data_IF_659408315081
#
_entry.id   IF_659408315081
#
_cell.length_a   1.000
_cell.length_b   1.000
_cell.length_c   1.000
_cell.angle_alpha   90.00
_cell.angle_beta   90.00
_cell.angle_gamma   90.00
#
_symmetry.space_group_name_H-M   'P 1'
#
loop_
_entity.id
_entity.type
_entity.pdbx_description
1 polymer ?
#
# COMPACT_ATOMS: atom_id res chain seq x y z
N UNK A 1 85.24 -44.68 12.92
CA UNK A 1 85.44 -44.43 14.31
C UNK A 1 85.06 -43.04 14.30
N UNK A 2 83.79 -42.62 14.16
CA UNK A 2 82.96 -41.27 15.00
C UNK A 2 83.19 -40.00 14.37
N UNK A 3 82.39 -38.79 14.29
CA UNK A 3 81.47 -38.95 14.40
C UNK A 3 80.68 -37.87 14.05
N UNK A 4 79.08 -38.31 13.44
CA UNK A 4 78.11 -37.32 12.68
C UNK A 4 77.60 -36.47 13.53
N UNK A 5 78.36 -34.75 13.54
CA UNK A 5 77.12 -33.77 14.44
C UNK A 5 76.14 -33.18 13.51
N UNK A 6 74.88 -33.59 13.99
CA UNK A 6 73.77 -33.33 13.40
C UNK A 6 73.59 -31.99 14.14
N UNK A 7 73.98 -30.76 13.32
CA UNK A 7 73.00 -29.77 13.58
C UNK A 7 71.28 -29.48 14.59
N UNK A 8 71.40 -29.68 15.22
CA UNK A 8 69.96 -29.53 16.39
C UNK A 8 69.65 -28.37 16.10
N UNK A 9 68.21 -28.11 15.11
CA UNK A 9 67.96 -26.47 15.06
C UNK A 9 67.48 -26.36 16.49
N UNK A 10 67.60 -24.62 16.85
CA UNK A 10 67.82 -24.32 18.53
C UNK A 10 65.93 -24.64 18.51
N UNK A 11 65.61 -25.36 19.70
CA UNK A 11 64.04 -25.68 20.02
C UNK A 11 63.67 -23.84 19.90
N UNK A 12 64.29 -23.34 20.65
CA UNK A 12 63.50 -21.62 21.16
C UNK A 12 63.06 -20.73 19.92
N UNK A 13 63.92 -21.00 18.73
CA UNK A 13 63.82 -20.09 17.25
C UNK A 13 62.34 -20.96 17.05
N UNK A 14 62.28 -22.35 17.10
CA UNK A 14 61.40 -23.13 16.35
C UNK A 14 59.51 -22.56 17.64
N UNK A 15 59.90 -22.53 18.53
CA UNK A 15 59.17 -21.97 19.85
C UNK A 15 58.39 -20.68 19.44
N UNK A 16 59.56 -19.71 19.00
CA UNK A 16 59.23 -18.40 18.67
C UNK A 16 58.31 -18.03 17.65
N UNK A 17 58.32 -18.92 16.30
CA UNK A 17 57.94 -18.63 14.94
C UNK A 17 56.32 -19.68 15.48
N UNK A 18 56.17 -20.59 16.19
CA UNK A 18 54.72 -21.29 16.89
C UNK A 18 54.09 -20.15 17.28
N UNK A 19 54.93 -19.46 18.57
CA UNK A 19 53.83 -18.46 19.57
C UNK A 19 53.47 -17.30 18.85
N UNK A 20 54.06 -17.07 17.77
CA UNK A 20 53.93 -15.54 16.96
C UNK A 20 52.90 -16.05 15.62
N UNK A 21 52.91 -17.20 15.35
CA UNK A 21 51.47 -17.60 14.14
C UNK A 21 50.32 -17.63 15.61
N UNK A 22 50.10 -18.03 16.40
CA UNK A 22 48.89 -18.25 17.06
C UNK A 22 47.79 -16.93 17.16
N UNK A 23 48.41 -15.72 17.54
CA UNK A 23 47.59 -14.76 17.63
C UNK A 23 47.05 -14.42 16.11
N UNK A 24 47.95 -14.42 15.32
CA UNK A 24 47.08 -14.20 13.46
C UNK A 24 46.24 -15.21 13.09
N UNK A 25 46.41 -16.41 13.29
CA UNK A 25 45.45 -17.35 13.17
C UNK A 25 44.39 -17.18 14.07
N UNK A 26 44.41 -17.06 15.68
CA UNK A 26 43.04 -16.59 16.10
C UNK A 26 42.54 -15.95 15.96
N UNK A 27 42.97 -14.55 15.16
CA UNK A 27 42.48 -13.40 14.59
C UNK A 27 41.80 -13.48 13.09
N UNK A 28 42.37 -14.37 12.55
CA UNK A 28 41.72 -15.02 10.87
C UNK A 28 40.41 -16.22 11.53
N UNK A 29 40.50 -16.97 12.72
CA UNK A 29 39.44 -18.00 13.08
C UNK A 29 38.43 -17.28 13.42
N UNK A 30 38.93 -16.50 14.32
CA UNK A 30 37.73 -15.06 15.08
C UNK A 30 36.91 -14.38 13.51
N UNK A 31 37.77 -13.65 12.73
CA UNK A 31 36.96 -13.27 11.33
C UNK A 31 36.23 -14.16 10.60
N UNK A 32 36.38 -15.18 10.31
CA UNK A 32 35.82 -16.57 9.68
C UNK A 32 34.78 -16.55 10.49
N UNK A 33 34.98 -16.82 11.52
CA UNK A 33 33.16 -17.28 12.36
C UNK A 33 32.34 -16.60 13.04
N UNK A 34 32.77 -14.62 13.16
CA UNK A 34 32.26 -13.91 12.60
C UNK A 34 31.18 -13.63 11.20
N UNK A 35 31.95 -14.05 10.36
CA UNK A 35 31.72 -13.90 8.44
C UNK A 35 30.52 -14.57 8.58
N UNK A 36 30.70 -15.78 9.31
CA UNK A 36 29.78 -17.39 9.08
C UNK A 36 28.55 -16.80 9.81
N UNK A 37 28.68 -16.22 11.13
CA UNK A 37 27.80 -15.54 11.93
C UNK A 37 26.55 -14.88 11.57
N UNK A 38 27.62 -13.68 10.61
CA UNK A 38 26.64 -12.79 9.71
C UNK A 38 26.00 -13.21 9.01
N UNK A 39 26.41 -14.06 7.79
CA UNK A 39 26.08 -14.97 7.15
C UNK A 39 24.49 -16.07 7.21
N UNK A 40 24.29 -16.53 8.85
CA UNK A 40 23.60 -17.31 9.16
C UNK A 40 22.58 -16.20 9.55
N UNK A 41 23.27 -15.02 10.31
CA UNK A 41 21.75 -13.98 10.43
C UNK A 41 21.42 -13.34 9.43
N UNK A 42 22.12 -13.51 8.17
CA UNK A 42 21.40 -12.70 7.14
C UNK A 42 20.31 -13.35 6.38
N UNK A 43 20.71 -14.96 6.22
CA UNK A 43 19.82 -15.95 5.85
C UNK A 43 18.09 -16.48 6.68
N UNK A 44 18.89 -16.07 8.45
CA UNK A 44 17.79 -16.13 9.20
C UNK A 44 16.98 -14.85 9.21
N UNK A 45 17.84 -13.66 8.52
CA UNK A 45 16.45 -12.77 8.58
C UNK A 45 16.20 -13.00 7.22
N UNK A 46 16.50 -13.67 5.93
CA UNK A 46 15.65 -13.32 4.96
C UNK A 46 14.70 -14.48 5.05
N UNK A 47 14.88 -15.50 5.52
CA UNK A 47 14.03 -16.70 6.07
C UNK A 47 12.29 -16.00 6.85
N UNK A 48 13.04 -14.88 7.52
CA UNK A 48 12.04 -14.13 8.74
C UNK A 48 11.31 -13.42 7.34
N UNK A 49 11.54 -12.61 6.99
CA UNK A 49 10.90 -11.97 5.80
C UNK A 49 10.30 -12.58 5.15
N UNK A 50 10.63 -13.54 4.23
CA UNK A 50 9.54 -14.52 3.83
C UNK A 50 8.42 -14.98 4.54
N UNK A 51 8.83 -15.54 5.88
CA UNK A 51 7.52 -15.90 6.49
C UNK A 51 6.47 -14.34 6.82
N UNK A 52 7.21 -13.08 6.93
CA UNK A 52 6.40 -12.40 7.22
C UNK A 52 5.62 -11.72 6.05
N UNK A 53 6.03 -12.22 5.11
CA UNK A 53 5.33 -11.76 3.27
C UNK A 53 4.26 -12.91 3.37
N UNK A 54 4.53 -14.43 3.81
CA UNK A 54 3.60 -15.24 3.26
C UNK A 54 2.92 -14.93 4.89
N UNK A 55 2.71 -14.39 5.91
CA UNK A 55 1.53 -14.28 6.93
C UNK A 55 1.09 -13.61 6.50
N UNK A 56 1.39 -12.58 5.87
CA UNK A 56 0.77 -11.13 5.44
C UNK A 56 -0.24 -11.06 4.26
N UNK A 57 0.78 -12.04 3.43
CA UNK A 57 -0.44 -12.85 2.23
C UNK A 57 -1.45 -13.37 2.72
N UNK A 58 -1.36 -14.43 3.84
CA UNK A 58 -2.20 -15.11 4.48
C UNK A 58 -3.14 -14.05 5.13
N UNK A 59 -2.91 -12.95 6.08
CA UNK A 59 -4.40 -12.04 6.75
C UNK A 59 -4.65 -11.44 5.20
N UNK A 60 -3.83 -10.95 4.57
CA UNK A 60 -4.97 -10.48 3.12
C UNK A 60 -5.76 -10.99 2.64
N UNK A 61 -5.26 -12.48 2.57
CA UNK A 61 -6.38 -13.86 1.88
C UNK A 61 -7.14 -13.95 2.96
N UNK A 62 -7.57 -13.97 4.04
CA UNK A 62 -8.30 -14.73 4.67
C UNK A 62 -9.60 -14.95 4.03
N UNK A 63 -10.30 -15.98 3.97
CA UNK A 63 -11.31 -15.84 3.15
C UNK A 63 -12.95 -15.48 3.52
N UNK A 64 -12.83 -14.53 3.01
CA UNK A 64 -13.69 -13.30 3.08
C UNK A 64 -14.67 -13.44 1.66
N UNK A 65 -15.60 -14.67 1.51
CA UNK A 65 -16.66 -14.56 0.92
C UNK A 65 -17.77 -13.67 0.63
N UNK A 66 -17.38 -12.47 -0.40
CA UNK A 66 -18.05 -11.57 -0.14
C UNK A 66 -19.50 -12.49 -0.87
N UNK A 67 -20.28 -12.76 -1.23
CA UNK A 67 -21.32 -13.23 -2.43
C UNK A 67 -21.45 -12.52 -3.26
N UNK A 68 -20.76 -12.27 -4.07
CA UNK A 68 -20.82 -11.17 -5.06
C UNK A 68 -22.20 -11.68 -5.96
N UNK A 69 -22.89 -12.62 -6.46
CA UNK A 69 -23.81 -13.52 -7.20
C UNK A 69 -24.99 -13.81 -6.44
N UNK A 70 -25.47 -13.18 -5.60
CA UNK A 70 -26.63 -13.31 -5.03
C UNK A 70 -27.74 -13.05 -6.27
N UNK A 71 -28.59 -13.74 -6.62
CA UNK A 71 -29.59 -13.78 -7.94
C UNK A 71 -30.36 -12.68 -7.42
N UNK A 72 -30.29 -10.89 -8.81
CA UNK A 72 -31.66 -10.58 -8.02
C UNK A 72 -32.78 -10.73 -8.35
N UNK A 73 -33.23 -10.57 -8.09
CA UNK A 73 -34.85 -10.63 -8.18
C UNK A 73 -35.26 -10.06 -9.64
N UNK A 74 -36.02 -10.12 -10.45
CA UNK A 74 -36.60 -9.79 -11.82
C UNK A 74 -36.76 -8.38 -11.84
N UNK A 75 -37.69 -8.04 -10.58
CA UNK A 75 -37.54 -6.50 -10.31
C UNK A 75 -36.74 -6.00 -9.72
N UNK A 76 -35.83 -6.58 -8.59
CA UNK A 76 -34.48 -5.64 -8.65
C UNK A 76 -33.87 -5.66 -9.25
N UNK A 77 -33.52 -6.21 -10.47
CA UNK A 77 -32.49 -6.26 -11.88
C UNK A 77 -33.74 -4.90 -12.87
N UNK A 78 -34.59 -4.73 -13.19
CA UNK A 78 -35.57 -4.00 -13.97
C UNK A 78 -35.15 -2.64 -12.92
N UNK A 79 -35.47 -2.44 -11.84
CA UNK A 79 -35.08 -1.37 -11.10
C UNK A 79 -33.33 -1.03 -11.50
N UNK A 80 -32.32 -1.61 -11.43
CA UNK A 80 -31.45 -1.20 -11.52
C UNK A 80 -31.09 -0.69 -12.86
N UNK A 81 -31.92 -1.19 -13.83
CA UNK A 81 -32.19 -0.85 -15.30
C UNK A 81 -32.45 0.35 -15.34
N UNK A 82 -33.37 0.61 -15.04
CA UNK A 82 -34.25 1.82 -14.37
C UNK A 82 -33.46 2.94 -13.91
N UNK A 83 -31.92 2.66 -13.29
CA UNK A 83 -31.33 3.97 -12.52
C UNK A 83 -30.20 3.61 -13.24
N UNK A 84 -29.74 5.05 -13.61
CA UNK A 84 -28.08 5.42 -14.14
C UNK A 84 -27.30 4.85 -13.07
N UNK A 85 -25.98 3.59 -13.96
CA UNK A 85 -24.71 3.68 -13.39
C UNK A 85 -24.18 4.62 -12.57
N UNK A 86 -23.73 5.09 -11.66
CA UNK A 86 -23.35 5.96 -10.88
C UNK A 86 -21.79 5.85 -10.86
N UNK A 87 -20.88 7.23 -10.41
CA UNK A 87 -19.64 7.23 -10.38
C UNK A 87 -19.00 7.05 -8.99
N UNK A 88 -18.13 6.19 -8.64
CA UNK A 88 -17.21 6.39 -7.33
C UNK A 88 -16.12 7.07 -7.68
N UNK A 89 -15.93 8.04 -7.06
CA UNK A 89 -14.58 8.82 -7.49
C UNK A 89 -13.60 8.45 -6.01
N UNK A 90 -12.22 7.39 -6.13
CA UNK A 90 -11.77 6.90 -5.18
C UNK A 90 -10.02 7.74 -5.25
N UNK A 91 -9.96 8.59 -4.04
CA UNK A 91 -8.44 8.88 -3.14
C UNK A 91 -7.64 7.55 -3.63
N UNK A 92 -6.63 7.89 -3.22
CA UNK A 92 -5.53 7.14 -3.43
C UNK A 92 -4.46 6.66 -2.24
N UNK A 93 -3.79 7.64 -1.91
CA UNK A 93 -2.68 8.07 -0.76
C UNK A 93 -3.53 7.40 0.75
N UNK A 94 -3.41 6.74 1.52
CA UNK A 94 -4.07 6.32 2.71
C UNK A 94 -5.31 6.28 2.70
N UNK A 95 -6.03 5.52 1.52
CA UNK A 95 -7.34 5.49 1.34
C UNK A 95 -7.37 3.91 0.54
N UNK A 96 -6.55 3.86 -0.69
CA UNK A 96 -6.40 2.51 -1.08
C UNK A 96 -5.28 1.59 -1.01
N UNK A 97 -3.92 2.81 -0.38
CA UNK A 97 -2.70 2.13 -0.55
C UNK A 97 -1.98 3.52 0.93
N UNK A 98 -1.07 2.75 1.04
CA UNK A 98 -0.22 3.63 1.96
C UNK A 98 1.13 3.64 1.05
N UNK A 99 2.03 4.75 0.73
CA UNK A 99 3.08 4.47 0.38
C UNK A 99 4.39 5.48 1.14
N UNK A 100 5.36 5.31 0.96
CA UNK A 100 6.64 6.41 1.51
C UNK A 100 8.03 6.45 0.71
N UNK A 101 8.44 7.32 0.50
CA UNK A 101 10.06 7.30 0.15
C UNK A 101 10.91 6.86 0.48
N UNK A 102 12.08 6.33 0.15
CA UNK A 102 13.00 6.31 1.26
C UNK A 102 13.98 7.71 1.42
N UNK A 103 14.09 7.85 2.66
CA UNK A 103 14.49 8.68 3.36
C UNK A 103 13.67 9.51 4.68
N UNK A 104 12.81 8.67 4.70
CA UNK A 104 11.53 9.65 5.35
C UNK A 104 11.95 8.71 7.24
N UNK A 105 12.41 9.96 8.20
CA UNK A 105 13.08 9.51 9.09
C UNK A 105 12.12 8.69 10.53
N UNK A 106 10.66 8.88 10.09
CA UNK A 106 9.23 8.36 11.00
C UNK A 106 8.99 7.36 9.76
N UNK A 107 8.93 5.87 9.45
CA UNK A 107 8.15 5.39 8.37
C UNK A 107 7.06 4.39 9.48
N UNK A 108 5.62 5.08 9.06
CA UNK A 108 4.90 4.83 9.97
C UNK A 108 4.25 3.17 9.75
N UNK A 109 5.14 2.64 8.99
CA UNK A 109 5.32 1.36 8.62
C UNK A 109 5.83 0.31 9.45
N UNK A 110 5.74 -0.52 10.59
CA UNK A 110 7.01 -1.16 11.42
C UNK A 110 8.06 -1.16 10.46
N UNK A 111 9.16 -1.05 10.73
CA UNK A 111 10.69 -1.85 10.02
C UNK A 111 10.46 -2.98 9.79
N UNK A 112 10.66 -3.14 8.36
CA UNK A 112 11.12 -4.55 7.47
C UNK A 112 9.59 -4.60 7.55
N UNK A 113 8.70 -4.58 7.25
CA UNK A 113 7.70 -5.22 6.85
C UNK A 113 7.95 -4.78 5.28
N UNK A 114 7.92 -5.74 3.95
CA UNK A 114 8.03 -5.42 2.65
C UNK A 114 7.18 -5.17 2.26
N UNK A 115 7.35 -4.00 1.67
CA UNK A 115 5.90 -3.47 0.45
C UNK A 115 5.59 -4.83 -0.30
N UNK A 116 4.39 -4.04 -1.43
CA UNK A 116 3.35 -5.14 -1.64
C UNK A 116 4.42 -4.99 -3.55
N UNK A 117 4.53 -3.14 -3.80
CA UNK A 117 5.32 -3.31 -5.05
C UNK A 117 5.98 -1.87 -4.68
N UNK A 118 7.03 -1.35 -5.71
CA UNK A 118 7.97 -0.50 -5.71
C UNK A 118 7.59 0.28 -7.04
N UNK A 119 7.41 1.54 -6.43
CA UNK A 119 7.73 2.69 -7.88
C UNK A 119 8.76 3.42 -7.87
N UNK A 120 9.35 3.99 -9.17
CA UNK A 120 10.45 4.57 -9.53
C UNK A 120 9.70 5.57 -10.41
N UNK A 121 9.73 6.47 -9.83
CA UNK A 121 9.65 7.97 -10.88
C UNK A 121 10.89 8.92 -10.27
N UNK A 122 10.63 9.66 -11.50
CA UNK A 122 11.71 11.23 -11.63
C UNK A 122 10.79 12.38 -11.57
N UNK A 123 11.55 12.69 -10.30
CA UNK A 123 10.43 14.13 -9.63
C UNK A 123 11.34 15.32 -9.56
N UNK A 124 11.65 16.22 -10.40
CA UNK A 124 12.35 17.34 -10.89
C UNK A 124 14.11 17.06 -11.05
N UNK A 125 14.25 16.01 -11.71
CA UNK A 125 15.18 15.36 -12.40
C UNK A 125 16.12 14.44 -11.26
N UNK A 126 15.46 14.15 -10.10
CA UNK A 126 15.80 13.12 -9.37
C UNK A 126 14.93 11.57 -9.50
N UNK A 127 15.49 10.84 -9.21
CA UNK A 127 15.03 9.49 -9.71
C UNK A 127 14.21 9.62 -7.82
N UNK A 128 13.24 9.21 -7.64
CA UNK A 128 12.64 8.81 -6.33
C UNK A 128 11.94 7.32 -6.55
N UNK A 129 12.15 6.84 -5.36
CA UNK A 129 11.60 5.23 -5.16
C UNK A 129 10.53 5.58 -4.31
N UNK A 130 9.39 4.64 -4.38
CA UNK A 130 8.62 4.45 -3.59
C UNK A 130 8.48 3.33 -3.05
N UNK A 131 7.71 2.89 -1.72
CA UNK A 131 7.97 1.64 -1.36
C UNK A 131 6.01 1.77 -1.04
N UNK A 132 5.24 0.95 -1.43
CA UNK A 132 4.18 0.79 -1.78
C UNK A 132 2.97 -0.33 -1.06
N UNK A 133 2.41 0.36 0.17
CA UNK A 133 1.54 -0.87 0.96
C UNK A 133 -0.16 -1.38 0.08
N UNK A 134 -0.43 -1.95 -0.13
CA UNK A 134 -1.91 -1.97 -0.41
C UNK A 134 -2.84 -2.16 0.57
N UNK A 135 -3.61 -1.79 1.09
CA UNK A 135 -4.60 -0.99 1.83
C UNK A 135 -5.34 -3.10 1.77
N UNK A 136 -5.64 -3.33 3.27
CA UNK A 136 -6.34 -5.04 2.97
C UNK A 136 -7.81 -4.78 2.14
N UNK A 137 -8.05 -6.00 1.45
CA UNK A 137 -9.25 -6.23 0.57
C UNK A 137 -9.73 -5.34 -0.65
N UNK A 138 -8.13 -4.48 -0.78
CA UNK A 138 -8.08 -3.23 -1.77
C UNK A 138 -8.53 -3.96 -3.80
N UNK A 139 -8.10 -5.17 -3.82
CA UNK A 139 -8.52 -5.58 -5.04
C UNK A 139 -9.55 -6.57 -5.33
N UNK A 140 -10.36 -7.07 -3.66
CA UNK A 140 -11.83 -7.71 -3.87
C UNK A 140 -12.77 -6.38 -4.11
N UNK A 141 -12.39 -5.04 -3.32
CA UNK A 141 -13.20 -3.76 -3.16
C UNK A 141 -13.06 -3.24 -4.39
N UNK A 142 -12.23 -3.34 -5.37
CA UNK A 142 -12.03 -2.53 -6.94
C UNK A 142 -12.75 -3.82 -7.78
N UNK A 143 -12.89 -5.26 -7.50
CA UNK A 143 -13.26 -6.08 -8.08
C UNK A 143 -14.77 -6.28 -8.55
N UNK A 144 -15.07 -5.75 -7.21
CA UNK A 144 -16.75 -5.58 -6.98
C UNK A 144 -17.45 -4.56 -7.30
N UNK A 145 -16.71 -3.11 -7.00
CA UNK A 145 -17.69 -2.43 -7.36
C UNK A 145 -17.44 -1.64 -8.53
N UNK A 146 -16.47 -2.40 -9.28
CA UNK A 146 -16.52 -1.91 -10.92
C UNK A 146 -17.37 -2.34 -11.63
N UNK A 147 -18.16 -3.56 -10.98
CA UNK A 147 -19.27 -4.29 -11.71
C UNK A 147 -20.68 -2.95 -11.36
N UNK A 148 -20.19 -1.99 -10.40
CA UNK A 148 -21.65 -1.37 -9.84
C UNK A 148 -20.93 0.06 -10.37
N UNK A 149 -20.16 1.04 -10.09
CA UNK A 149 -19.88 1.83 -10.34
C UNK A 149 -19.01 1.80 -11.56
N UNK A 150 -19.22 3.15 -12.54
CA UNK A 150 -17.77 3.96 -12.82
C UNK A 150 -16.50 4.12 -12.02
N UNK A 151 -15.43 3.65 -11.79
CA UNK A 151 -14.62 4.01 -11.05
C UNK A 151 -13.86 5.43 -11.76
N UNK A 152 -13.49 6.18 -11.18
CA UNK A 152 -12.73 7.22 -11.43
C UNK A 152 -11.34 7.48 -10.33
N UNK A 153 -9.90 7.64 -11.10
CA UNK A 153 -9.27 7.92 -9.83
C UNK A 153 -8.97 9.77 -9.50
N UNK A 154 -9.33 9.77 -8.52
CA UNK A 154 -9.08 11.60 -7.98
C UNK A 154 -7.80 11.44 -7.04
N UNK A 155 -6.51 12.19 -7.38
CA UNK A 155 -5.80 12.42 -5.94
C UNK A 155 -5.02 13.49 -6.10
N UNK A 156 -4.45 13.91 -5.00
CA UNK A 156 -3.77 15.27 -4.70
C UNK A 156 -2.28 15.29 -5.01
N UNK A 157 -2.17 13.46 -5.28
CA UNK A 157 -0.58 12.92 -5.95
C UNK A 157 -0.23 13.80 -7.18
N UNK A 158 1.28 13.95 -7.64
CA UNK A 158 1.87 13.87 -9.22
C UNK A 158 1.08 13.16 -9.88
N UNK A 159 0.62 13.61 -11.27
CA UNK A 159 0.25 11.95 -12.42
C UNK A 159 1.04 11.01 -12.44
N UNK A 160 2.50 11.60 -12.42
CA UNK A 160 3.83 10.67 -12.91
C UNK A 160 3.68 9.18 -11.56
N UNK A 161 3.46 9.63 -10.44
CA UNK A 161 3.15 9.22 -9.47
C UNK A 161 2.09 7.83 -9.24
N UNK A 162 1.04 9.07 -9.46
CA UNK A 162 -0.59 8.45 -9.09
C UNK A 162 -0.78 7.36 -10.81
N UNK A 163 -0.80 7.51 -11.71
CA UNK A 163 -0.32 6.78 -12.93
C UNK A 163 0.21 5.66 -12.56
N UNK A 164 1.24 5.31 -11.95
CA UNK A 164 1.88 4.45 -11.84
C UNK A 164 1.24 3.46 -10.65
N UNK A 165 0.77 3.99 -9.78
CA UNK A 165 -0.04 3.40 -8.81
C UNK A 165 -2.00 2.82 -9.14
N UNK A 166 -2.09 3.75 -9.94
CA UNK A 166 -3.19 3.18 -10.43
C UNK A 166 -3.11 2.45 -11.91
N UNK A 167 -2.14 2.22 -12.26
CA UNK A 167 -1.98 1.01 -13.53
C UNK A 167 -1.68 -0.42 -12.31
N UNK A 168 -0.86 -0.35 -11.14
CA UNK A 168 -0.77 -1.35 -10.37
C UNK A 168 -1.88 -1.87 -10.27
N UNK A 169 -2.55 -1.40 -9.39
CA UNK A 169 -4.18 -1.56 -8.73
C UNK A 169 -5.21 -2.21 -9.49
N UNK A 170 -4.71 -0.83 -11.05
CA UNK A 170 -5.77 -1.61 -11.68
C UNK A 170 -5.57 -3.24 -12.76
N UNK A 171 -4.21 -3.43 -12.45
CA UNK A 171 -3.82 -4.98 -13.27
C UNK A 171 -4.13 -5.53 -14.24
N UNK A 172 -4.24 -4.29 -15.53
CA UNK A 172 -4.66 -4.00 -16.64
C UNK A 172 -6.41 -4.82 -17.06
N UNK A 173 -7.35 -4.72 -15.67
CA UNK A 173 -8.59 -4.70 -16.04
C UNK A 173 -9.25 -3.63 -16.50
N UNK A 174 -8.44 -2.34 -16.90
CA UNK A 174 -8.95 -1.02 -17.28
C UNK A 174 -10.09 -0.75 -16.53
N UNK A 175 -10.57 -1.18 -15.43
CA UNK A 175 -11.49 -0.20 -14.33
C UNK A 175 -11.20 1.18 -13.91
N UNK A 176 -9.52 1.58 -13.96
CA UNK A 176 -9.50 2.76 -13.76
C UNK A 176 -8.84 3.45 -14.77
N UNK A 177 -9.48 4.07 -15.84
CA UNK A 177 -9.24 4.49 -17.01
C UNK A 177 -9.28 5.90 -16.70
N UNK A 178 -9.96 6.59 -16.12
CA UNK A 178 -9.99 8.12 -15.94
C UNK A 178 -9.86 7.92 -14.53
N UNK A 179 -8.69 9.48 -14.84
CA UNK A 179 -7.84 10.34 -13.83
C UNK A 179 -7.56 11.51 -13.20
N UNK A 180 -7.90 11.69 -12.74
CA UNK A 180 -7.47 13.34 -11.96
C UNK A 180 -6.61 13.09 -10.89
N UNK A 181 -5.80 14.56 -10.72
CA UNK A 181 -3.93 14.35 -10.52
C UNK A 181 -4.29 15.87 -9.76
N UNK A 182 -3.06 16.30 -9.20
CA UNK A 182 -2.74 16.78 -8.50
C UNK A 182 -2.90 18.58 -9.34
N UNK A 183 -2.85 18.68 -10.54
CA UNK A 183 -2.99 19.90 -11.47
C UNK A 183 -4.60 20.25 -11.53
N UNK A 184 -5.38 19.27 -11.78
CA UNK A 184 -7.06 19.41 -11.41
C UNK A 184 -7.82 19.57 -10.49
N UNK A 185 -6.96 19.58 -9.21
CA UNK A 185 -7.26 20.51 -7.69
C UNK A 185 -7.30 21.92 -7.81
N UNK A 186 -7.74 22.18 -7.02
CA UNK A 186 -8.11 23.86 -6.63
C UNK A 186 -6.90 23.75 -5.79
N UNK A 187 -6.11 24.69 -5.01
CA UNK A 187 -5.44 24.62 -4.05
C UNK A 187 -6.35 25.72 -3.29
N UNK A 188 -6.50 25.97 -1.83
CA UNK A 188 -7.87 26.75 -1.11
C UNK A 188 -7.18 26.06 0.30
N UNK A 189 -7.37 27.35 1.09
CA UNK A 189 -6.92 26.94 2.52
C UNK A 189 -5.13 26.12 2.79
N UNK A 190 -4.30 26.11 2.05
CA UNK A 190 -3.07 25.46 2.45
C UNK A 190 -3.16 23.75 1.72
N UNK A 191 -4.35 23.52 1.24
CA UNK A 191 -4.88 22.15 0.64
C UNK A 191 -5.17 21.89 -0.48
N UNK A 192 -5.46 20.63 -1.28
CA UNK A 192 -5.86 20.52 -2.41
C UNK A 192 -7.65 19.96 -2.49
N UNK A 193 -8.36 20.84 -3.03
CA UNK A 193 -9.71 20.26 -2.95
C UNK A 193 -10.35 19.90 -4.17
N UNK A 194 -11.36 19.27 -4.37
CA UNK A 194 -11.46 17.95 -5.82
C UNK A 194 -12.46 18.68 -6.21
N UNK A 195 -12.65 18.97 -7.46
CA UNK A 195 -13.88 19.22 -7.91
C UNK A 195 -14.94 18.78 -8.69
N UNK A 196 -15.69 17.79 -8.38
CA UNK A 196 -16.56 16.62 -8.16
C UNK A 196 -17.49 17.25 -9.96
N UNK A 197 -17.92 18.49 -9.76
CA UNK A 197 -18.39 19.07 -11.23
C UNK A 197 -17.57 19.48 -12.45
N UNK A 198 -16.22 18.95 -12.21
CA UNK A 198 -15.37 19.19 -13.41
C UNK A 198 -15.78 17.24 -14.14
N UNK A 199 -15.90 16.76 -13.23
CA UNK A 199 -16.02 15.42 -13.57
C UNK A 199 -17.44 14.46 -14.09
N UNK A 200 -17.91 14.99 -13.70
CA UNK A 200 -19.72 15.11 -14.21
C UNK A 200 -21.20 15.93 -13.49
N UNK A 201 -21.68 15.99 -14.36
CA UNK A 201 -22.42 17.56 -14.27
C UNK A 201 -23.48 17.15 -13.31
N UNK A 202 -23.90 15.96 -12.96
CA UNK A 202 -25.44 15.13 -12.57
C UNK A 202 -24.72 15.26 -11.16
N UNK A 203 -24.62 15.89 -10.25
CA UNK A 203 -23.56 15.74 -8.71
C UNK A 203 -24.71 14.94 -8.24
N UNK A 204 -26.15 13.84 -8.83
CA UNK A 204 -27.00 13.15 -7.85
C UNK A 204 -26.26 11.65 -7.96
N UNK A 205 -25.27 11.64 -8.70
CA UNK A 205 -24.91 10.16 -9.51
C UNK A 205 -23.63 9.96 -9.24
N UNK A 206 -22.79 10.74 -8.86
CA UNK A 206 -21.22 10.83 -8.49
C UNK A 206 -20.96 10.78 -7.03
N UNK A 207 -20.29 9.75 -6.36
CA UNK A 207 -19.66 10.08 -4.80
C UNK A 207 -18.19 9.96 -4.46
N UNK A 208 -17.77 10.88 -3.92
CA UNK A 208 -15.97 10.71 -3.96
C UNK A 208 -15.80 9.72 -2.14
N UNK A 209 -14.83 8.68 -2.61
CA UNK A 209 -14.32 8.38 -1.11
C UNK A 209 -12.79 8.37 -0.69
N UNK A 210 -12.55 9.03 0.22
CA UNK A 210 -11.60 9.65 0.51
C UNK A 210 -11.05 10.42 2.34
N UNK A 211 -9.97 10.18 2.56
CA UNK A 211 -9.81 10.30 3.80
C UNK A 211 -9.72 11.50 4.64
N UNK A 212 -9.79 12.45 3.34
CA UNK A 212 -9.16 14.01 4.07
C UNK A 212 -10.49 14.96 3.72
N UNK A 213 -11.27 15.51 5.18
CA UNK A 213 -12.33 16.42 4.74
C UNK A 213 -12.05 17.44 3.65
N UNK A 214 -11.16 18.03 3.95
CA UNK A 214 -10.51 18.97 3.10
C UNK A 214 -10.37 18.80 1.56
N UNK A 215 -10.33 17.69 0.94
CA UNK A 215 -10.50 17.52 -0.60
C UNK A 215 -11.94 17.40 -1.06
N UNK A 216 -12.73 17.14 -0.26
CA UNK A 216 -14.52 17.28 -0.41
C UNK A 216 -15.07 18.27 -0.12
N UNK A 217 -14.16 19.47 0.01
CA UNK A 217 -15.07 20.61 1.49
C UNK A 217 -16.19 21.05 0.60
N UNK A 218 -16.17 21.09 -0.78
CA UNK A 218 -17.05 21.95 -2.00
C UNK A 218 -18.11 20.80 -1.92
N UNK A 219 -17.84 19.95 -1.65
CA UNK A 219 -18.89 18.49 -2.00
C UNK A 219 -19.37 17.36 -1.04
N UNK A 220 -19.75 18.12 0.50
CA UNK A 220 -19.48 17.25 1.68
C UNK A 220 -20.45 16.06 1.40
N UNK A 221 -21.96 16.76 0.81
CA UNK A 221 -23.28 15.72 0.58
C UNK A 221 -22.91 14.51 -0.48
N UNK A 222 -21.69 14.49 -1.11
CA UNK A 222 -21.32 13.52 -2.11
C UNK A 222 -20.25 12.44 -1.48
N UNK A 223 -19.45 13.44 -0.32
CA UNK A 223 -18.45 12.09 0.46
C UNK A 223 -18.96 10.81 1.20
N UNK A 224 -18.26 10.10 0.80
CA UNK A 224 -17.75 8.61 2.13
C UNK A 224 -16.66 8.97 2.90
N UNK A 225 -17.05 9.78 3.80
CA UNK A 225 -15.62 9.60 4.55
C UNK A 225 -14.78 8.00 5.18
N UNK A 226 -13.65 7.59 4.95
CA UNK A 226 -12.89 6.96 5.44
C UNK A 226 -11.65 6.89 5.83
N UNK A 227 -11.60 6.20 7.15
CA UNK A 227 -10.53 6.14 7.84
C UNK A 227 -9.13 6.37 7.24
N UNK A 228 -8.22 7.24 7.56
CA UNK A 228 -6.57 7.16 6.93
C UNK A 228 -6.29 5.53 7.22
N UNK A 229 -5.36 5.09 6.33
CA UNK A 229 -4.75 3.63 6.32
C UNK A 229 -3.00 4.11 6.18
N UNK A 230 -2.35 3.40 7.33
CA UNK A 230 -1.12 3.23 7.10
C UNK A 230 -0.38 1.75 7.00
N UNK A 231 -0.65 1.45 7.94
CA UNK A 231 0.12 -0.18 8.41
C UNK A 231 -1.01 -1.18 8.53
N UNK A 232 -2.32 -1.03 9.17
CA UNK A 232 -2.85 -2.49 10.10
C UNK A 232 -3.07 -3.61 8.98
N UNK A 233 -2.46 -4.54 8.73
CA UNK A 233 -3.14 -6.01 8.50
C UNK A 233 -4.73 -6.38 8.63
N UNK A 234 -4.99 -5.70 9.28
CA UNK A 234 -6.80 -6.27 9.82
C UNK A 234 -7.49 -4.95 9.53
N UNK A 235 -7.43 -4.04 9.06
CA UNK A 235 -8.24 -2.97 8.38
C UNK A 235 -9.16 -3.99 7.59
N UNK A 236 -10.21 -3.52 8.00
CA UNK A 236 -12.05 -3.78 7.14
C UNK A 236 -12.64 -2.78 6.87
N UNK A 237 -12.12 -1.88 6.63
CA UNK A 237 -12.40 0.05 6.11
C UNK A 237 -13.53 -0.65 4.60
N UNK A 238 -12.30 -0.78 4.07
CA UNK A 238 -12.96 -1.08 2.55
C UNK A 238 -14.09 -2.15 1.95
N UNK A 239 -13.53 -3.40 3.44
CA UNK A 239 -14.83 -4.62 3.11
C UNK A 239 -16.24 -4.37 3.84
N UNK A 240 -16.39 -3.34 4.94
CA UNK A 240 -17.37 -2.88 5.61
C UNK A 240 -18.07 -1.62 4.61
N UNK A 241 -17.78 -1.33 3.56
CA UNK A 241 -18.22 -0.07 2.81
C UNK A 241 -18.89 -0.98 1.53
N UNK A 242 -18.77 -2.28 1.42
CA UNK A 242 -19.72 -2.92 0.19
C UNK A 242 -20.86 -3.03 0.24
N UNK A 243 -21.70 -3.27 1.37
CA UNK A 243 -22.88 -3.33 2.01
C UNK A 243 -23.76 -2.64 1.65
N UNK A 244 -22.83 -1.20 2.00
CA UNK A 244 -23.63 0.26 1.76
C UNK A 244 -23.76 0.38 0.38
N UNK A 245 -22.28 0.63 -0.09
CA UNK A 245 -22.02 1.14 -1.53
C UNK A 245 -22.81 0.11 -2.90
N UNK A 246 -23.31 -0.85 -2.46
CA UNK A 246 -24.53 -2.08 -3.30
C UNK A 246 -26.01 -1.49 -2.97
N UNK A 247 -26.47 -1.07 -1.26
CA UNK A 247 -27.78 -0.30 -1.10
C UNK A 247 -27.73 0.93 -2.27
N UNK A 248 -26.47 2.10 -2.34
CA UNK A 248 -26.55 3.21 -3.07
C UNK A 248 -26.78 3.01 -4.03
N UNK A 249 -26.43 2.12 -5.14
CA UNK A 249 -26.81 1.98 -6.32
C UNK A 249 -28.12 2.52 -6.89
N UNK A 250 -29.20 1.82 -5.77
CA UNK A 250 -30.90 2.09 -6.51
C UNK A 250 -31.59 3.32 -5.72
N UNK A 251 -30.17 4.30 -5.51
CA UNK A 251 -30.72 5.47 -5.46
C UNK A 251 -30.82 6.37 -6.39
N UNK A 252 -31.75 7.28 -6.15
CA UNK A 252 -31.91 8.15 -7.39
C UNK A 252 -31.05 9.43 -7.46
N UNK A 253 -30.79 9.79 -5.74
CA UNK A 253 -29.77 10.73 -5.36
C UNK A 253 -28.89 10.38 -4.44
N UNK A 254 -27.60 9.98 -4.69
CA UNK A 254 -26.59 9.66 -3.49
C UNK A 254 -26.59 10.54 -2.37
N UNK A 255 -27.21 12.02 -2.23
CA UNK A 255 -27.13 12.54 -1.51
C UNK A 255 -28.33 13.21 -0.62
N UNK A 256 -29.08 12.19 -0.84
CA UNK A 256 -30.34 12.25 0.02
C UNK A 256 -30.04 10.77 0.88
N UNK A 257 -28.69 9.96 0.55
CA UNK A 257 -28.20 9.46 1.65
C UNK A 257 -26.99 9.78 2.70
N UNK A 258 -26.27 9.94 1.77
CA UNK A 258 -24.60 10.26 1.82
C UNK A 258 -25.20 11.85 3.21
N UNK A 259 -26.18 12.92 3.19
CA UNK A 259 -26.24 14.03 3.70
C UNK A 259 -26.43 13.66 5.19
N UNK A 260 -27.32 12.21 5.25
CA UNK A 260 -27.68 11.91 6.47
C UNK A 260 -26.00 11.45 7.80
N UNK A 261 -25.49 10.97 7.06
CA UNK A 261 -23.91 10.30 7.95
C UNK A 261 -23.07 11.51 8.39
N UNK A 262 -23.54 12.59 7.99
CA UNK A 262 -22.83 13.67 8.41
C UNK A 262 -23.19 14.84 9.80
N UNK A 263 -24.40 14.41 9.86
CA UNK A 263 -24.67 14.91 11.31
C UNK A 263 -23.72 14.71 12.49
N UNK A 264 -22.99 13.59 12.39
CA UNK A 264 -22.63 13.22 13.14
C UNK A 264 -20.81 13.37 13.53
N UNK A 265 -20.19 13.91 12.62
CA UNK A 265 -19.15 14.44 12.04
C UNK A 265 -19.16 15.76 12.93
N UNK A 266 -19.94 16.36 12.92
CA UNK A 266 -20.16 18.38 13.67
C UNK A 266 -20.08 18.31 15.00
N UNK A 267 -20.62 17.03 16.00
CA UNK A 267 -20.52 17.27 16.78
C UNK A 267 -19.45 16.57 18.12
N UNK A 268 -18.15 16.24 17.04
CA UNK A 268 -17.03 16.27 17.68
C UNK A 268 -16.10 16.58 17.47
#
# INVERSE_FOLDING_TARGET
MLAHNRHLGNPENQRRREQAQSPIVLRAMVGIAQSIFVAIASIFNFFILLLKKSSRAYCKYQVVTYQSNIPMSPLTTHRLLSVKRKILVLDLDETLIHSHHEGVLRPMVKPGTPADFTIRVVIDRHPVKFSVHERPHVDLFLSVVSQWYELVVFTASMEVYGTCVADKLDRGRGILKRRYFRQHCTMDFGGYTKDLSAIHPDLSSICILDNSPGAYRKFPHNAIPIQSWFSDPNDTCLLNLLPFLDALRFTSDVRSILSRNQQQLQDL
#
